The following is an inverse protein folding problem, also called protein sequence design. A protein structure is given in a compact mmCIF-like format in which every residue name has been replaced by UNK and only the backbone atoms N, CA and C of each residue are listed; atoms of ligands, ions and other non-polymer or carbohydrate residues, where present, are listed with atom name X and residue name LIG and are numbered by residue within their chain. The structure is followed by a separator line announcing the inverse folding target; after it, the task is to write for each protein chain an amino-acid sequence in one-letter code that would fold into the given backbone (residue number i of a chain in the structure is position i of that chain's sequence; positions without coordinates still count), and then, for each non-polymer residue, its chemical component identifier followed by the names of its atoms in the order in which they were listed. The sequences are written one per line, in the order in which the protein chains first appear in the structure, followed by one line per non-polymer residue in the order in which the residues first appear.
data_IF_764405261350
#
_entry.id   IF_764405261350
#
_cell.length_a   1.000
_cell.length_b   1.000
_cell.length_c   1.000
_cell.angle_alpha   90.00
_cell.angle_beta   90.00
_cell.angle_gamma   90.00
#
_symmetry.space_group_name_H-M   'P 1'
#
loop_
_entity.id
_entity.type
_entity.pdbx_description
1 polymer ?
#
# COMPACT_ATOMS: atom_id res chain seq x y z
N UNK A 1 3.05 -14.51 -12.77
CA UNK A 1 1.47 -13.47 -13.17
C UNK A 1 2.78 -12.30 -12.90
N UNK A 2 2.80 -11.44 -14.07
CA UNK A 2 3.03 -9.93 -14.46
C UNK A 2 2.50 -8.78 -13.40
N UNK A 3 2.84 -7.83 -13.14
CA UNK A 3 2.22 -6.60 -12.49
C UNK A 3 1.48 -6.66 -13.58
N UNK A 4 1.50 -6.29 -15.01
CA UNK A 4 0.32 -5.51 -15.73
C UNK A 4 -0.80 -6.60 -15.75
N UNK A 5 -0.38 -8.05 -15.84
CA UNK A 5 -1.57 -9.03 -15.68
C UNK A 5 -2.50 -8.84 -14.64
N UNK A 6 -1.54 -8.76 -13.08
CA UNK A 6 -2.54 -8.51 -12.40
C UNK A 6 -3.05 -7.35 -12.34
N UNK A 7 -2.72 -5.73 -12.86
CA UNK A 7 -3.75 -4.63 -13.24
C UNK A 7 -4.79 -5.06 -13.89
N UNK A 8 -4.47 -6.45 -14.93
CA UNK A 8 -5.56 -6.33 -15.96
C UNK A 8 -6.62 -7.22 -15.27
N UNK A 9 -6.10 -8.28 -14.51
CA UNK A 9 -7.06 -9.13 -13.65
C UNK A 9 -7.93 -8.35 -12.72
N UNK A 10 -7.31 -7.24 -12.03
CA UNK A 10 -8.29 -6.63 -11.10
C UNK A 10 -9.25 -5.78 -11.57
N UNK A 11 -8.52 -5.08 -12.93
CA UNK A 11 -9.56 -4.38 -13.99
C UNK A 11 -10.62 -4.81 -14.34
N UNK A 12 -10.56 -5.92 -14.35
CA UNK A 12 -11.68 -6.89 -15.01
C UNK A 12 -12.49 -7.56 -14.25
N UNK A 13 -11.93 -8.12 -13.02
CA UNK A 13 -13.03 -8.65 -12.21
C UNK A 13 -13.88 -7.51 -11.24
N UNK A 14 -12.78 -5.84 -11.06
CA UNK A 14 -13.63 -5.18 -10.09
C UNK A 14 -14.21 -4.45 -10.99
N UNK A 15 -14.32 -4.69 -12.67
CA UNK A 15 -14.94 -3.09 -13.61
C UNK A 15 -14.48 -2.13 -12.96
N UNK A 16 -13.26 -1.77 -12.96
CA UNK A 16 -13.12 -0.53 -12.23
C UNK A 16 -11.09 -0.02 -12.58
N UNK A 17 -11.12 1.14 -12.76
CA UNK A 17 -9.88 1.55 -13.25
C UNK A 17 -9.28 2.45 -12.26
N UNK A 18 -10.25 2.16 -10.62
CA UNK A 18 -9.54 3.01 -9.67
C UNK A 18 -8.45 2.89 -8.75
N UNK A 19 -7.20 3.51 -8.70
CA UNK A 19 -6.05 3.17 -7.48
C UNK A 19 -6.60 3.73 -6.42
N UNK A 20 -6.63 2.89 -5.23
CA UNK A 20 -6.69 3.78 -3.71
C UNK A 20 -5.55 3.88 -2.96
N UNK A 21 -5.62 5.23 -3.20
CA UNK A 21 -4.08 5.92 -2.61
C UNK A 21 -4.11 5.74 -1.02
N UNK A 22 -3.45 5.23 -0.27
CA UNK A 22 -3.62 5.60 1.35
C UNK A 22 -2.38 6.09 2.12
N UNK A 23 -2.84 7.55 2.42
CA UNK A 23 -1.99 8.44 3.04
C UNK A 23 -2.24 9.01 4.27
N UNK A 24 -2.23 7.95 5.23
CA UNK A 24 -2.32 8.57 6.62
C UNK A 24 -2.01 9.43 7.42
N UNK A 25 -2.84 10.32 7.78
CA UNK A 25 -2.75 11.38 8.37
C UNK A 25 -3.08 11.43 9.86
N UNK A 26 -2.36 10.88 10.78
CA UNK A 26 -3.42 10.94 12.19
C UNK A 26 -4.54 12.06 12.32
N UNK A 27 -3.29 12.66 12.04
CA UNK A 27 -3.99 14.30 12.79
C UNK A 27 -5.43 15.00 11.68
N UNK A 28 -5.58 13.90 10.60
CA UNK A 28 -6.48 14.49 9.68
C UNK A 28 -7.78 13.47 9.75
N UNK A 29 -7.45 12.11 10.46
CA UNK A 29 -8.75 10.93 10.88
C UNK A 29 -10.18 11.11 11.07
N UNK A 30 -10.81 10.59 10.71
CA UNK A 30 -12.14 10.68 11.60
C UNK A 30 -12.05 10.16 13.20
N UNK A 31 -13.05 10.89 13.62
CA UNK A 31 -13.23 9.82 15.09
C UNK A 31 -13.95 8.55 14.50
N UNK A 32 -13.59 7.52 15.23
CA UNK A 32 -12.09 7.42 16.79
C UNK A 32 -10.85 7.36 16.58
N UNK A 33 -10.95 7.70 15.46
CA UNK A 33 -9.15 7.18 15.01
C UNK A 33 -8.37 8.85 15.40
N UNK A 34 -8.58 9.78 15.30
CA UNK A 34 -8.35 11.16 15.19
C UNK A 34 -6.52 11.11 15.86
N UNK A 35 -5.85 11.71 15.68
CA UNK A 35 -4.80 11.83 16.44
C UNK A 35 -3.87 10.92 16.66
N UNK A 36 -4.56 9.78 16.66
CA UNK A 36 -4.07 8.30 16.91
C UNK A 36 -2.91 7.25 16.13
N UNK A 37 -1.39 7.84 15.97
CA UNK A 37 -0.78 7.22 15.05
C UNK A 37 -0.55 5.38 15.25
N UNK A 38 -0.89 5.44 16.58
CA UNK A 38 -1.21 3.45 16.53
C UNK A 38 -2.12 3.06 15.82
N UNK A 39 -3.25 3.23 15.44
CA UNK A 39 -4.47 3.27 14.97
C UNK A 39 -4.34 3.18 12.88
N UNK A 40 -2.86 3.92 12.56
CA UNK A 40 -3.06 3.93 11.90
C UNK A 40 -3.50 2.58 10.65
N UNK A 41 -2.83 1.16 11.14
CA UNK A 41 -3.37 0.48 10.30
C UNK A 41 -4.94 -0.24 10.12
N UNK A 42 -5.94 0.26 11.70
CA UNK A 42 -7.01 -0.24 11.80
C UNK A 42 -8.23 0.97 10.75
N UNK A 43 -7.32 2.28 10.50
CA UNK A 43 -8.10 2.97 9.65
C UNK A 43 -7.83 2.86 8.31
N UNK A 44 -6.75 2.26 7.31
CA UNK A 44 -6.58 1.91 6.57
C UNK A 44 -6.95 0.67 6.22
N UNK A 45 -6.88 -0.11 7.33
CA UNK A 45 -7.65 -1.46 6.95
C UNK A 45 -9.08 -1.87 6.46
N UNK A 46 -9.95 -0.57 7.33
CA UNK A 46 -11.19 -0.28 7.23
C UNK A 46 -11.66 0.47 5.28
N UNK A 47 -10.58 1.16 4.80
CA UNK A 47 -10.69 1.73 3.65
C UNK A 47 -10.40 0.55 2.94
N UNK A 48 -9.74 -0.44 3.08
CA UNK A 48 -9.27 -1.24 2.14
C UNK A 48 -10.47 -2.52 2.02
N UNK A 49 -10.91 -2.54 3.08
CA UNK A 49 -12.29 -3.50 3.26
C UNK A 49 -13.77 -2.74 2.77
N UNK A 50 -13.67 -1.61 2.69
CA UNK A 50 -15.00 -0.69 2.13
C UNK A 50 -14.47 -0.64 0.60
N UNK A 51 -12.92 -0.70 0.08
CA UNK A 51 -12.78 -0.55 -1.16
C UNK A 51 -12.40 -1.78 -2.23
N UNK A 52 -12.32 -2.61 -1.26
CA UNK A 52 -11.53 -4.12 -1.96
C UNK A 52 -12.23 -4.78 -3.03
N UNK A 53 -13.61 -4.55 -3.70
CA UNK A 53 -14.54 -4.68 -4.84
C UNK A 53 -14.86 -3.93 -5.75
N UNK A 54 -14.10 -2.28 -5.53
CA UNK A 54 -14.09 -1.39 -6.12
C UNK A 54 -12.54 -1.22 -6.58
N UNK A 55 -11.40 -1.55 -6.40
CA UNK A 55 -9.98 -1.08 -6.72
C UNK A 55 -9.53 -1.70 -7.61
N UNK A 56 -8.99 -1.23 -8.82
CA UNK A 56 -7.83 -1.67 -9.46
C UNK A 56 -6.62 -2.25 -8.59
N UNK A 57 -6.38 -1.22 -8.06
CA UNK A 57 -5.20 -1.14 -6.95
C UNK A 57 -5.06 -0.59 -5.82
N UNK A 58 -4.13 -0.53 -4.62
CA UNK A 58 -4.31 0.14 -3.51
C UNK A 58 -2.41 0.34 -3.78
N UNK A 59 -2.53 2.29 -3.07
CA UNK A 59 -1.33 2.24 -3.16
C UNK A 59 -0.78 3.14 -1.76
N UNK A 60 -0.45 2.46 -0.85
CA UNK A 60 0.03 3.05 0.10
C UNK A 60 1.42 3.87 0.08
N UNK A 61 1.68 4.98 0.65
CA UNK A 61 2.59 5.67 0.55
C UNK A 61 3.30 5.69 2.08
N UNK A 62 4.77 4.89 1.88
CA UNK A 62 5.71 4.66 2.79
C UNK A 62 5.76 6.20 3.74
N UNK A 63 5.88 7.12 2.98
CA UNK A 63 6.23 8.35 4.13
C UNK A 63 5.15 8.45 5.34
N UNK A 64 3.90 8.23 5.01
CA UNK A 64 2.94 8.44 6.58
C UNK A 64 3.59 7.70 7.43
N UNK A 65 3.64 6.57 6.98
CA UNK A 65 4.06 5.16 8.14
C UNK A 65 5.52 5.68 8.82
N UNK A 66 5.91 5.90 7.57
CA UNK A 66 7.56 5.80 8.49
C UNK A 66 7.91 7.43 9.44
N UNK A 67 7.13 8.68 9.08
CA UNK A 67 7.40 9.56 9.93
C UNK A 67 6.62 9.10 11.22
N UNK A 68 5.40 8.44 11.25
CA UNK A 68 4.82 8.11 12.52
C UNK A 68 5.40 6.50 13.41
N UNK A 69 6.48 6.47 13.08
CA UNK A 69 7.68 4.94 13.32
C UNK A 69 6.52 3.42 13.05
N UNK A 70 5.76 3.55 12.36
CA UNK A 70 4.41 2.50 11.57
C UNK A 70 4.45 1.66 10.61
N UNK A 71 6.07 1.56 10.62
CA UNK A 71 6.60 0.08 9.27
C UNK A 71 5.98 -0.90 10.06
N UNK A 72 5.79 -1.32 10.92
CA UNK A 72 5.44 -2.43 11.32
C UNK A 72 3.54 -2.44 11.14
N UNK A 73 2.74 -1.36 11.21
CA UNK A 73 1.67 -1.83 10.69
C UNK A 73 1.58 -1.70 9.26
N UNK A 74 2.64 -0.58 8.34
CA UNK A 74 2.11 -1.40 6.76
C UNK A 74 2.79 -2.43 6.50
N UNK A 75 3.28 -3.18 7.29
CA UNK A 75 3.56 -5.00 6.75
C UNK A 75 2.40 -5.70 7.38
N UNK A 76 1.28 -5.16 8.51
CA UNK A 76 0.25 -5.76 8.41
C UNK A 76 -0.82 -5.32 7.65
N UNK A 77 -0.67 -4.42 7.11
CA UNK A 77 -1.82 -3.65 6.35
C UNK A 77 -1.42 -4.13 5.08
N UNK A 78 -0.32 -4.63 4.25
CA UNK A 78 0.23 -5.04 3.12
C UNK A 78 -0.73 -6.54 3.31
N UNK A 79 -0.47 -6.96 4.25
CA UNK A 79 -0.81 -8.58 4.47
C UNK A 79 -2.38 -8.51 4.24
N UNK A 80 -2.99 -7.62 5.37
CA UNK A 80 -4.28 -7.36 4.99
C UNK A 80 -5.00 -7.55 3.51
N UNK A 81 -4.29 -6.54 2.86
CA UNK A 81 -4.77 -6.15 1.54
C UNK A 81 -4.91 -8.11 0.43
N UNK A 82 -3.25 -8.35 0.93
CA UNK A 82 -3.22 -9.85 -0.10
C UNK A 82 -4.63 -10.48 0.65
N UNK A 83 -5.14 -10.84 2.16
CA UNK A 83 -6.57 -11.65 2.68
C UNK A 83 -7.92 -11.19 1.74
N UNK A 84 -7.89 -9.50 2.06
CA UNK A 84 -9.05 -8.89 1.85
C UNK A 84 -9.22 -8.85 0.31
N UNK A 85 -8.63 -8.32 -0.74
CA UNK A 85 -8.45 -8.06 -2.11
C UNK A 85 -7.38 -9.19 -2.52
N UNK A 86 -7.26 -10.50 -2.54
CA UNK A 86 -6.01 -10.95 -3.22
C UNK A 86 -5.65 -10.74 -4.87
N UNK A 87 -6.93 -10.02 -5.70
CA UNK A 87 -6.53 -10.06 -6.97
C UNK A 87 -6.03 -8.72 -7.27
N UNK A 88 -5.97 -7.90 -5.99
CA UNK A 88 -5.51 -5.95 -6.40
C UNK A 88 -4.27 -6.24 -6.03
N UNK A 89 -3.16 -5.60 -7.11
CA UNK A 89 -2.38 -5.15 -6.97
C UNK A 89 -1.75 -4.02 -5.77
N UNK A 90 -0.29 -4.04 -5.32
CA UNK A 90 -0.24 -3.19 -4.41
C UNK A 90 0.95 -2.66 -5.11
N UNK A 91 0.65 -1.17 -4.76
CA UNK A 91 2.20 -0.71 -5.30
C UNK A 91 2.54 0.36 -4.15
N UNK A 92 3.58 0.17 -3.77
CA UNK A 92 4.36 0.26 -2.92
C UNK A 92 4.88 1.69 -3.08
N UNK A 93 4.00 2.98 -2.93
CA UNK A 93 4.45 4.69 -2.78
C UNK A 93 5.55 4.92 -2.13
N UNK A 94 6.90 4.43 -2.93
CA UNK A 94 8.11 4.84 -1.70
C UNK A 94 9.31 5.69 -2.30
N UNK A 95 9.38 6.15 -3.63
CA UNK A 95 9.60 7.53 -4.47
C UNK A 95 11.33 7.07 -4.01
N UNK A 96 12.28 5.58 -3.96
CA UNK A 96 13.35 5.15 -3.99
C UNK A 96 14.16 5.75 -5.29
N UNK A 97 15.26 5.39 -4.75
CA UNK A 97 16.08 5.83 -6.02
C UNK A 97 17.41 5.37 -5.94
N UNK A 98 18.58 5.07 -6.57
CA UNK A 98 19.62 4.88 -5.91
C UNK A 98 20.58 3.51 -6.87
N UNK A 99 21.76 3.58 -6.83
CA UNK A 99 22.33 2.78 -7.90
C UNK A 99 23.25 1.67 -6.58
N UNK A 100 23.42 0.38 -7.55
CA UNK A 100 24.39 -0.69 -6.46
C UNK A 100 23.36 -1.08 -5.77
N UNK A 101 24.44 -1.62 -4.57
CA UNK A 101 24.10 -2.59 -3.42
C UNK A 101 23.03 -1.62 -2.74
N UNK A 102 22.78 -0.01 -2.54
CA UNK A 102 21.70 0.55 -2.04
C UNK A 102 20.68 0.30 -2.93
N UNK A 103 20.33 0.68 -4.16
CA UNK A 103 19.18 0.01 -4.62
C UNK A 103 18.68 -1.39 -4.55
N UNK A 104 19.79 -1.98 -4.80
CA UNK A 104 19.04 -3.77 -4.00
C UNK A 104 18.47 -3.52 -2.51
N UNK A 105 18.94 -2.87 -1.55
CA UNK A 105 18.23 -2.57 0.04
C UNK A 105 16.91 -2.06 -0.63
N UNK A 106 16.73 -1.09 -1.51
CA UNK A 106 15.13 -0.67 -1.38
C UNK A 106 14.25 -1.58 -2.28
N UNK A 107 15.23 -2.45 -3.26
CA UNK A 107 14.08 -3.41 -3.57
C UNK A 107 13.75 -4.82 -2.82
N UNK A 108 14.86 -5.34 -1.64
CA UNK A 108 14.34 -6.13 -0.75
C UNK A 108 13.51 -5.34 0.14
N UNK A 109 13.78 -4.46 0.57
CA UNK A 109 12.60 -3.62 1.24
C UNK A 109 11.04 -3.60 0.88
N UNK A 110 10.71 -3.07 -0.58
CA UNK A 110 9.90 -2.86 -1.30
C UNK A 110 9.18 -4.48 -1.88
N UNK A 111 10.12 -5.36 -2.10
CA UNK A 111 9.64 -6.47 -2.51
C UNK A 111 8.98 -7.55 -1.47
N UNK A 112 10.22 -7.78 -0.40
CA UNK A 112 10.59 -8.91 0.01
C UNK A 112 9.81 -8.54 1.74
N UNK A 113 10.26 -7.15 2.43
CA UNK A 113 9.76 -6.95 3.77
C UNK A 113 7.91 -6.57 2.85
N UNK A 114 7.40 -5.88 2.42
CA UNK A 114 6.45 -5.43 2.08
C UNK A 114 5.85 -6.22 1.44
N UNK A 115 6.21 -7.28 0.36
CA UNK A 115 5.38 -7.85 -0.38
C UNK A 115 4.83 -6.92 -1.48
N UNK A 116 5.24 -5.61 -2.02
CA UNK A 116 4.64 -5.36 -3.11
C UNK A 116 4.41 -5.80 -4.08
N UNK A 117 3.80 -5.48 -5.15
CA UNK A 117 4.11 -5.88 -6.10
C UNK A 117 4.63 -4.53 -7.48
N UNK A 118 4.29 -3.70 -6.81
CA UNK A 118 5.51 -2.38 -7.62
C UNK A 118 5.92 -1.62 -6.34
N UNK A 119 6.94 -1.01 -7.01
CA UNK A 119 7.16 0.26 -6.69
C UNK A 119 7.67 1.25 -6.65
N UNK A 120 7.35 3.11 -6.44
CA UNK A 120 7.57 3.91 -7.26
C UNK A 120 9.14 4.39 -6.95
N UNK A 121 9.37 4.87 -8.00
CA UNK A 121 10.94 5.27 -8.03
C UNK A 121 11.00 6.80 -8.60
N UNK A 122 11.74 7.77 -8.12
CA UNK A 122 12.48 8.26 -8.38
C UNK A 122 12.94 8.79 -9.50
N UNK A 123 12.87 9.86 -10.56
CA UNK A 123 13.96 9.61 -12.17
C UNK A 123 15.28 10.09 -11.77
#
# INVERSE_FOLDING_TARGET
MTFLDQLRTAERQNSSLLCVGLDPDPAKFPNPYRGDASRIYDFCAAIVDATADLAMAFKPRIAYLAAHRAEAQLERLVAHMRSAAPHVPVILDAKRGDIGSTAEQYAIEAFERYGADAVTLSP
#
